data_IF_337156784223
#
_entry.id   IF_337156784223
#
_cell.length_a   1.000
_cell.length_b   1.000
_cell.length_c   1.000
_cell.angle_alpha   90.00
_cell.angle_beta   90.00
_cell.angle_gamma   90.00
#
_symmetry.space_group_name_H-M   'P 1'
#
loop_
_entity.id
_entity.type
_entity.pdbx_description
1 polymer ?
#
# COMPACT_ATOMS: atom_id res chain seq x y z
N UNK A 1 -5.34 -3.48 -13.11
CA UNK A 1 -6.51 -4.58 -12.87
C UNK A 1 -6.04 -5.60 -11.71
N UNK A 2 -7.01 -5.23 -10.21
CA UNK A 2 -6.48 -5.80 -9.12
C UNK A 2 -7.01 -7.81 -9.14
N UNK A 3 -6.09 -8.58 -9.17
CA UNK A 3 -6.67 -10.22 -9.19
C UNK A 3 -7.16 -10.03 -7.84
N UNK A 4 -8.39 -10.69 -7.24
CA UNK A 4 -8.93 -11.09 -6.04
C UNK A 4 -9.39 -12.35 -6.22
N UNK A 5 -8.69 -13.52 -5.78
CA UNK A 5 -9.41 -14.89 -5.54
C UNK A 5 -10.16 -14.90 -4.50
N UNK A 6 -11.61 -15.25 -4.37
CA UNK A 6 -12.21 -15.66 -3.08
C UNK A 6 -11.65 -17.24 -2.77
N UNK A 7 -11.88 -17.78 -1.87
CA UNK A 7 -11.40 -19.17 -1.06
C UNK A 7 -12.56 -19.50 -0.43
N UNK A 8 -13.56 -20.01 -0.49
CA UNK A 8 -14.43 -20.37 0.48
C UNK A 8 -15.35 -21.33 0.02
N UNK A 9 -15.77 -22.43 0.89
CA UNK A 9 -16.68 -23.31 0.05
C UNK A 9 -18.46 -23.02 0.41
N UNK A 10 -18.76 -22.14 1.11
CA UNK A 10 -19.62 -21.75 1.41
C UNK A 10 -20.37 -20.69 0.31
N UNK A 11 -21.22 -21.18 -0.43
CA UNK A 11 -21.25 -20.50 -1.74
C UNK A 11 -22.35 -18.83 -1.35
N UNK A 12 -23.13 -18.71 0.29
CA UNK A 12 -23.73 -17.97 0.73
C UNK A 12 -22.37 -16.55 1.10
N UNK A 13 -21.19 -17.02 1.24
CA UNK A 13 -20.18 -16.32 1.34
C UNK A 13 -19.66 -15.57 -0.03
N UNK A 14 -19.41 -16.50 -0.62
CA UNK A 14 -18.93 -16.34 -1.71
C UNK A 14 -19.85 -15.53 -2.53
N UNK A 15 -21.30 -15.36 -2.75
CA UNK A 15 -21.91 -13.96 -3.01
C UNK A 15 -21.92 -12.62 -2.42
N UNK A 16 -21.95 -13.04 -0.87
CA UNK A 16 -21.25 -11.61 -0.49
C UNK A 16 -20.59 -11.00 -0.32
N UNK A 17 -19.16 -11.46 -0.43
CA UNK A 17 -17.55 -10.66 -1.09
C UNK A 17 -17.72 -10.70 -1.89
N UNK A 18 -18.15 -11.11 -3.22
CA UNK A 18 -18.35 -10.89 -4.77
C UNK A 18 -19.32 -9.40 -4.96
N UNK A 19 -20.36 -9.82 -3.80
CA UNK A 19 -21.10 -7.69 -3.80
C UNK A 19 -20.46 -6.81 -3.08
N UNK A 20 -20.18 -7.49 -1.82
CA UNK A 20 -18.90 -6.06 -1.43
C UNK A 20 -17.96 -5.80 -2.25
N UNK A 21 -17.34 -6.58 -2.95
CA UNK A 21 -15.90 -5.96 -4.16
C UNK A 21 -16.63 -5.00 -4.67
N UNK A 22 -17.94 -5.75 -5.68
CA UNK A 22 -18.45 -4.81 -6.65
C UNK A 22 -18.99 -3.48 -6.21
N UNK A 23 -19.66 -3.23 -4.96
CA UNK A 23 -19.60 -2.49 -4.04
C UNK A 23 -18.44 -1.46 -4.29
N UNK A 24 -17.35 -1.83 -3.53
CA UNK A 24 -15.87 -1.43 -3.41
C UNK A 24 -15.28 -0.68 -4.52
N UNK A 25 -15.29 -1.77 -5.32
CA UNK A 25 -15.44 -1.31 -7.06
C UNK A 25 -15.62 0.27 -7.65
N UNK A 26 -16.92 0.18 -7.29
CA UNK A 26 -17.88 1.95 -7.42
C UNK A 26 -17.72 2.52 -6.64
N UNK A 27 -17.25 2.27 -5.36
CA UNK A 27 -17.13 3.86 -4.39
C UNK A 27 -15.69 4.18 -4.77
N UNK A 28 -14.59 3.03 -5.05
CA UNK A 28 -13.09 3.89 -4.92
C UNK A 28 -12.87 4.10 -6.49
N UNK A 29 -13.89 3.88 -7.24
CA UNK A 29 -13.40 3.61 -8.79
C UNK A 29 -12.05 2.90 -9.42
N UNK A 30 -12.15 1.44 -8.99
CA UNK A 30 -11.20 0.60 -9.20
C UNK A 30 -11.28 -0.81 -9.90
N UNK A 31 -10.90 -1.07 -10.59
CA UNK A 31 -11.38 -2.46 -11.69
C UNK A 31 -10.13 -3.86 -11.14
N UNK A 32 -11.47 -4.79 -10.31
CA UNK A 32 -11.18 -5.94 -9.65
C UNK A 32 -11.50 -6.73 -10.47
N UNK A 33 -10.77 -7.95 -10.51
CA UNK A 33 -11.22 -9.30 -10.96
C UNK A 33 -11.34 -10.25 -10.44
N UNK A 34 -12.36 -10.98 -9.77
CA UNK A 34 -12.80 -12.02 -8.78
C UNK A 34 -12.50 -13.31 -9.78
N UNK A 35 -12.05 -14.02 -8.77
CA UNK A 35 -12.22 -15.52 -9.52
C UNK A 35 -12.17 -16.32 -8.12
N UNK A 36 -13.01 -17.45 -8.32
CA UNK A 36 -13.36 -18.35 -7.06
C UNK A 36 -13.01 -19.64 -6.91
N UNK A 37 -12.25 -20.02 -6.10
CA UNK A 37 -12.09 -21.54 -5.62
C UNK A 37 -12.72 -21.87 -4.59
N UNK A 38 -13.12 -23.00 -4.12
CA UNK A 38 -14.00 -23.64 -3.50
C UNK A 38 -13.08 -24.69 -2.58
N UNK A 39 -12.32 -24.28 -2.29
CA UNK A 39 -11.75 -25.20 -1.31
C UNK A 39 -9.60 -24.43 -1.26
N UNK A 40 -9.07 -24.98 -0.16
CA UNK A 40 -7.81 -24.58 -0.45
C UNK A 40 -7.06 -25.41 -1.51
N UNK A 41 -7.45 -26.57 -1.46
CA UNK A 41 -6.40 -27.54 -2.25
C UNK A 41 -6.26 -26.90 -3.68
N UNK A 42 -7.76 -26.59 -4.14
CA UNK A 42 -8.37 -26.12 -5.72
C UNK A 42 -7.55 -24.31 -6.14
N UNK A 43 -7.22 -23.47 -5.22
CA UNK A 43 -6.24 -23.02 -5.01
C UNK A 43 -4.77 -23.08 -5.19
N UNK A 44 -4.39 -23.80 -4.32
CA UNK A 44 -3.03 -24.54 -4.83
C UNK A 44 -2.66 -25.19 -5.34
N UNK A 45 -3.30 -25.92 -6.35
CA UNK A 45 -3.39 -26.54 -7.68
C UNK A 45 -2.99 -26.30 -8.54
N UNK A 46 -4.04 -24.66 -8.83
CA UNK A 46 -4.25 -24.30 -10.16
C UNK A 46 -3.10 -22.72 -9.81
N UNK A 47 -2.54 -22.69 -8.36
CA UNK A 47 -1.68 -21.32 -8.38
C UNK A 47 -0.67 -21.26 -9.44
N UNK A 48 -0.59 -20.66 -10.12
CA UNK A 48 0.23 -19.62 -11.49
C UNK A 48 0.84 -18.37 -11.09
N UNK A 49 0.66 -17.88 -9.88
CA UNK A 49 0.55 -16.33 -9.40
C UNK A 49 0.29 -15.65 -9.85
N UNK A 50 0.35 -14.24 -9.89
CA UNK A 50 -0.61 -12.84 -10.25
C UNK A 50 -1.69 -12.41 -9.78
N UNK A 51 -1.65 -13.11 -8.22
CA UNK A 51 -3.13 -13.06 -7.49
C UNK A 51 -2.64 -11.63 -6.50
N UNK A 52 -3.26 -10.70 -6.43
CA UNK A 52 -2.85 -9.38 -5.37
C UNK A 52 -3.56 -9.43 -4.20
N UNK A 53 -4.69 -9.97 -3.87
CA UNK A 53 -4.77 -10.11 -2.77
C UNK A 53 -5.99 -11.26 -2.42
N UNK A 54 -5.33 -12.39 -1.69
CA UNK A 54 -6.20 -13.68 -1.42
C UNK A 54 -7.72 -13.41 -0.58
N UNK A 55 -8.48 -13.83 -0.16
CA UNK A 55 -9.44 -13.48 0.72
C UNK A 55 -9.89 -14.86 0.56
N UNK A 56 -9.36 -15.84 1.93
CA UNK A 56 -9.52 -16.96 2.27
C UNK A 56 -10.01 -17.72 3.41
N UNK A 57 -11.16 -18.42 3.61
CA UNK A 57 -11.70 -18.74 4.52
C UNK A 57 -10.91 -19.88 5.44
N UNK A 58 -10.23 -20.27 6.66
CA UNK A 58 -9.29 -21.30 6.90
C UNK A 58 -10.33 -22.83 6.75
N UNK A 59 -11.95 -22.11 7.31
CA UNK A 59 -12.55 -23.66 7.69
C UNK A 59 -13.23 -24.24 6.42
N UNK A 60 -12.40 -25.22 5.50
CA UNK A 60 -13.23 -25.49 4.12
C UNK A 60 -12.64 -27.25 4.30
N UNK A 61 -13.65 -27.71 3.48
CA UNK A 61 -13.84 -29.14 3.23
C UNK A 61 -12.51 -30.44 2.98
N UNK A 62 -11.68 -29.78 2.45
CA UNK A 62 -10.71 -30.69 2.27
C UNK A 62 -9.58 -30.30 2.26
N UNK A 63 -8.84 -28.96 2.19
CA UNK A 63 -8.02 -28.19 2.74
C UNK A 63 -8.15 -27.39 3.37
N UNK A 64 -8.01 -26.73 4.70
CA UNK A 64 -8.19 -25.75 5.57
C UNK A 64 -7.41 -24.37 5.26
N UNK A 65 -7.84 -23.42 5.34
CA UNK A 65 -6.93 -21.96 4.66
C UNK A 65 -5.66 -21.70 5.27
N UNK A 66 -5.40 -22.09 6.13
CA UNK A 66 -4.25 -22.15 6.48
C UNK A 66 -2.96 -22.86 6.26
N UNK A 67 -3.28 -24.31 6.09
CA UNK A 67 -2.33 -25.27 5.26
C UNK A 67 -2.41 -24.63 3.71
N UNK A 68 -3.44 -24.13 3.29
CA UNK A 68 -3.48 -23.45 1.74
C UNK A 68 -2.45 -22.18 1.49
N UNK A 69 -2.42 -21.22 2.55
CA UNK A 69 -1.27 -20.38 3.28
C UNK A 69 0.02 -20.60 3.07
N UNK A 70 0.38 -21.71 3.37
CA UNK A 70 1.32 -22.26 3.97
C UNK A 70 2.05 -22.93 1.99
N UNK A 71 1.27 -23.37 1.74
CA UNK A 71 1.94 -23.86 0.35
C UNK A 71 2.02 -22.81 -0.58
N UNK A 72 0.92 -21.52 -0.59
CA UNK A 72 0.95 -20.38 -1.56
C UNK A 72 2.55 -19.33 -0.75
N UNK A 73 2.40 -19.78 0.20
CA UNK A 73 3.56 -18.98 0.75
C UNK A 73 5.49 -19.13 0.71
N UNK A 74 5.71 -20.81 0.20
CA UNK A 74 6.37 -21.45 -0.18
C UNK A 74 6.57 -21.09 -1.76
N UNK A 75 5.84 -20.95 -2.74
CA UNK A 75 5.27 -20.08 -4.17
C UNK A 75 5.81 -19.14 -4.35
N UNK A 76 5.03 -17.67 -3.45
CA UNK A 76 4.60 -16.54 -3.50
C UNK A 76 4.53 -16.30 -1.92
N UNK A 77 5.92 -15.40 -1.85
CA UNK A 77 5.77 -14.46 -0.54
C UNK A 77 5.56 -12.81 -0.41
N UNK A 78 4.91 -12.61 -1.51
CA UNK A 78 4.08 -11.20 -2.09
C UNK A 78 2.96 -11.26 -2.14
N UNK A 79 2.23 -12.50 -2.70
CA UNK A 79 0.63 -11.91 -2.85
C UNK A 79 0.13 -11.40 -1.15
N UNK A 80 -0.75 -10.52 -1.36
CA UNK A 80 -1.21 -10.47 0.31
C UNK A 80 -2.85 -11.40 0.22
N UNK A 81 -2.66 -11.90 1.92
CA UNK A 81 -3.64 -12.80 2.55
C UNK A 81 -4.34 -12.22 3.32
N UNK A 82 -5.79 -12.53 3.14
CA UNK A 82 -6.75 -11.90 3.94
C UNK A 82 -7.67 -13.08 4.67
N UNK A 83 -7.52 -12.96 5.65
CA UNK A 83 -8.73 -14.16 6.26
C UNK A 83 -9.95 -13.83 6.44
N UNK A 84 -10.84 -14.79 6.41
CA UNK A 84 -11.98 -14.33 6.35
C UNK A 84 -13.13 -15.43 6.77
N UNK A 85 -12.90 -15.35 8.11
CA UNK A 85 -13.50 -16.74 9.03
C UNK A 85 -13.88 -16.49 10.29
N UNK A 86 -14.57 -17.76 11.02
CA UNK A 86 -14.92 -17.61 12.06
C UNK A 86 -14.11 -18.04 13.39
N UNK A 87 -13.25 -18.51 12.81
CA UNK A 87 -12.27 -18.94 13.76
C UNK A 87 -11.13 -18.43 14.12
N UNK A 88 -11.41 -17.42 14.74
CA UNK A 88 -10.78 -16.16 16.10
C UNK A 88 -9.53 -17.30 16.17
N UNK A 89 -9.28 -17.93 16.77
CA UNK A 89 -8.03 -18.68 17.28
C UNK A 89 -7.32 -18.94 16.13
N UNK A 90 -7.53 -19.08 15.04
CA UNK A 90 -5.77 -18.79 14.56
C UNK A 90 -5.55 -17.59 14.10
N UNK A 91 -5.85 -16.58 14.74
CA UNK A 91 -5.93 -15.08 14.08
C UNK A 91 -3.64 -15.24 14.56
N UNK A 92 -3.83 -15.74 15.87
CA UNK A 92 -2.04 -16.03 16.01
C UNK A 92 -1.49 -16.81 15.15
N UNK A 93 -1.65 -17.84 14.66
CA UNK A 93 -1.11 -18.30 13.57
C UNK A 93 -1.01 -17.89 12.55
N UNK A 94 -1.67 -16.93 12.32
CA UNK A 94 -2.15 -16.04 10.88
C UNK A 94 -0.32 -15.25 10.62
N UNK A 95 0.08 -15.64 11.98
CA UNK A 95 1.25 -14.28 11.85
C UNK A 95 2.59 -15.19 11.52
N UNK A 96 2.56 -16.77 11.10
CA UNK A 96 3.30 -17.60 10.62
C UNK A 96 3.37 -17.64 9.20
N UNK A 97 1.99 -17.01 8.37
CA UNK A 97 2.45 -17.20 7.25
C UNK A 97 1.93 -15.51 6.58
N UNK A 98 2.51 -14.86 7.11
CA UNK A 98 2.25 -12.96 7.03
C UNK A 98 0.79 -12.91 6.32
N UNK A 99 -0.05 -13.31 7.42
CA UNK A 99 -1.29 -12.42 6.83
C UNK A 99 -1.49 -11.01 7.41
N UNK A 100 -1.92 -10.53 6.21
CA UNK A 100 -2.32 -8.84 6.43
C UNK A 100 -3.23 -8.98 7.44
N UNK A 101 -4.36 -9.47 7.48
CA UNK A 101 -5.25 -9.06 8.37
C UNK A 101 -6.68 -10.17 8.63
N UNK A 102 -7.39 -10.09 9.41
CA UNK A 102 -8.73 -10.92 10.13
C UNK A 102 -9.97 -10.57 9.75
N UNK A 103 -10.60 -10.56 9.00
CA UNK A 103 -12.21 -10.90 9.30
C UNK A 103 -12.62 -11.51 10.12
N UNK A 104 -13.22 -11.18 10.62
CA UNK A 104 -14.15 -12.38 11.20
C UNK A 104 -15.85 -12.17 10.56
N UNK A 105 -16.31 -13.31 10.53
CA UNK A 105 -17.63 -13.80 10.18
C UNK A 105 -18.25 -13.23 11.30
N UNK A 106 -19.75 -12.70 11.38
CA UNK A 106 -20.35 -12.16 9.99
C UNK A 106 -19.97 -10.91 9.54
N UNK A 107 -19.11 -11.19 7.82
CA UNK A 107 -18.23 -10.07 7.41
C UNK A 107 -19.39 -8.61 7.21
N UNK A 108 -18.93 -7.58 8.10
CA UNK A 108 -19.72 -6.29 7.62
C UNK A 108 -19.23 -5.63 6.69
N UNK A 109 -19.54 -4.63 5.73
CA UNK A 109 -18.89 -4.49 4.60
C UNK A 109 -17.96 -2.74 4.92
N UNK A 110 -18.43 -2.31 5.73
CA UNK A 110 -17.30 -0.97 6.81
C UNK A 110 -15.94 -1.43 6.72
N UNK A 111 -15.95 -2.08 7.54
CA UNK A 111 -15.13 -3.27 7.95
C UNK A 111 -14.27 -4.08 6.98
N UNK A 112 -14.83 -4.54 5.99
CA UNK A 112 -14.48 -5.35 5.36
C UNK A 112 -13.31 -4.13 3.72
N UNK A 113 -14.22 -3.31 3.98
CA UNK A 113 -13.88 -2.10 2.64
C UNK A 113 -12.55 -1.01 3.50
N UNK A 114 -12.58 -1.21 4.61
CA UNK A 114 -11.47 -0.64 5.49
C UNK A 114 -10.07 -1.43 5.09
N UNK A 115 -10.48 -2.85 5.74
CA UNK A 115 -8.99 -3.88 5.52
C UNK A 115 -8.68 -3.78 4.06
N UNK A 116 -9.92 -3.74 2.86
CA UNK A 116 -9.56 -3.86 1.66
C UNK A 116 -8.49 -2.76 0.88
N UNK A 117 -8.74 -1.88 1.74
CA UNK A 117 -8.45 -0.21 0.97
C UNK A 117 -6.78 -0.09 1.94
N UNK A 118 -6.53 -0.92 3.06
CA UNK A 118 -5.31 -1.35 3.50
C UNK A 118 -4.36 -2.00 2.85
N UNK A 119 -5.10 -3.16 2.08
CA UNK A 119 -4.61 -3.93 1.56
C UNK A 119 -3.94 -4.04 -0.11
N UNK A 120 -4.88 -3.32 -0.18
CA UNK A 120 -4.83 -2.13 -1.96
C UNK A 120 -3.60 -1.32 -1.58
N UNK A 121 -3.60 -0.59 -0.45
CA UNK A 121 -2.61 0.51 0.15
C UNK A 121 -1.13 -0.16 0.08
N UNK A 122 -1.29 -1.62 0.78
CA UNK A 122 -0.13 -2.04 0.57
C UNK A 122 0.60 -2.56 -0.57
N UNK A 123 -0.12 -2.97 -1.62
CA UNK A 123 0.00 -3.14 -3.16
C UNK A 123 0.85 -2.37 -3.91
N UNK A 124 0.18 -0.81 -3.53
CA UNK A 124 0.97 0.36 -4.51
C UNK A 124 2.69 0.23 -3.74
N UNK A 125 2.99 0.22 -2.18
CA UNK A 125 4.03 0.24 -1.52
C UNK A 125 4.98 -0.66 -2.37
N UNK A 126 4.38 -1.85 -2.56
CA UNK A 126 5.42 -2.93 -3.49
C UNK A 126 5.88 -2.63 -4.77
N UNK A 127 4.79 -1.96 -5.30
CA UNK A 127 5.06 -1.69 -6.97
C UNK A 127 6.71 -0.88 -6.49
N UNK A 128 7.69 -1.20 -6.53
CA UNK A 128 8.59 -0.14 -6.98
C UNK A 128 9.04 1.06 -8.08
N UNK A 129 8.33 1.83 -7.92
CA UNK A 129 8.17 3.32 -8.24
C UNK A 129 9.23 4.21 -8.52
N UNK A 130 9.82 3.92 -9.50
CA UNK A 130 11.12 4.77 -9.99
C UNK A 130 11.56 6.20 -10.61
N UNK A 131 12.60 7.08 -10.08
CA UNK A 131 12.60 8.48 -10.54
C UNK A 131 13.90 8.09 -11.55
N UNK A 132 14.15 8.39 -12.29
CA UNK A 132 15.04 8.63 -13.44
C UNK A 132 15.57 9.96 -13.09
N UNK A 133 17.00 10.11 -12.43
CA UNK A 133 17.57 11.67 -12.25
C UNK A 133 18.73 11.22 -12.85
N UNK A 134 19.36 12.60 -13.70
CA UNK A 134 20.53 12.89 -14.16
C UNK A 134 21.46 13.58 -13.01
N UNK A 135 22.34 12.53 -12.93
CA UNK A 135 24.03 13.39 -12.60
C UNK A 135 25.07 12.78 -13.25
N UNK A 136 25.48 14.88 -12.87
CA UNK A 136 26.81 14.83 -13.68
C UNK A 136 26.59 14.32 -15.36
N UNK A 137 27.77 12.77 -15.88
CA UNK A 137 27.95 12.40 -17.03
C UNK A 137 26.72 11.52 -16.89
N UNK A 138 25.50 11.10 -15.98
CA UNK A 138 24.98 9.82 -15.82
C UNK A 138 23.73 9.94 -15.32
N UNK A 139 23.02 8.86 -14.98
CA UNK A 139 21.87 8.61 -14.63
C UNK A 139 21.44 7.89 -13.45
N UNK A 140 20.54 8.37 -12.53
CA UNK A 140 20.50 7.02 -11.39
C UNK A 140 19.33 7.28 -11.24
N UNK A 141 18.72 5.64 -11.35
CA UNK A 141 17.57 5.15 -10.66
C UNK A 141 17.09 5.02 -9.55
N UNK A 142 16.47 5.83 -8.50
CA UNK A 142 16.07 6.12 -7.28
C UNK A 142 14.55 5.35 -7.32
N UNK A 143 14.42 4.69 -6.52
CA UNK A 143 12.90 4.06 -5.84
C UNK A 143 12.65 5.47 -5.38
N UNK A 144 11.34 5.91 -5.42
CA UNK A 144 10.48 7.10 -5.10
C UNK A 144 10.43 6.53 -3.58
N UNK A 145 9.90 5.46 -3.42
CA UNK A 145 9.13 5.27 -1.51
C UNK A 145 11.10 5.36 -0.77
N UNK A 146 12.27 5.58 -1.57
CA UNK A 146 13.37 5.52 -0.41
C UNK A 146 13.64 7.47 -0.22
N UNK A 147 12.77 8.13 -1.65
CA UNK A 147 12.93 9.88 -1.47
C UNK A 147 12.49 10.38 0.15
N UNK A 148 12.92 10.68 0.81
CA UNK A 148 12.69 11.42 2.74
C UNK A 148 11.70 12.71 2.33
N UNK A 149 13.12 13.48 1.23
CA UNK A 149 12.62 14.74 0.59
C UNK A 149 13.61 15.47 -0.49
N UNK A 150 13.14 16.52 -0.95
CA UNK A 150 13.43 17.06 -1.94
C UNK A 150 13.65 18.62 -1.60
N UNK A 151 15.15 19.55 -1.55
CA UNK A 151 15.60 20.62 -0.73
C UNK A 151 16.07 21.25 -2.66
N UNK A 152 15.61 22.31 -3.04
CA UNK A 152 16.25 23.33 -4.01
C UNK A 152 17.15 24.22 -3.00
N UNK A 153 18.53 23.76 -4.31
CA UNK A 153 19.62 24.71 -3.72
C UNK A 153 20.17 25.74 -4.81
N UNK A 154 20.02 26.74 -5.15
CA UNK A 154 20.10 27.79 -6.39
C UNK A 154 19.64 27.06 -7.48
N UNK A 155 20.43 26.66 -8.04
CA UNK A 155 20.65 25.85 -10.06
C UNK A 155 20.23 24.50 -9.45
N UNK A 156 20.29 23.60 -8.45
CA UNK A 156 20.03 22.17 -8.54
C UNK A 156 19.17 21.92 -7.04
N UNK A 157 18.91 20.32 -6.99
CA UNK A 157 18.09 20.23 -6.44
C UNK A 157 19.06 19.48 -5.52
N UNK A 158 18.59 18.70 -4.08
CA UNK A 158 19.49 17.66 -3.61
C UNK A 158 17.93 16.78 -3.36
N UNK A 159 18.62 15.41 -3.72
CA UNK A 159 16.92 14.54 -3.32
C UNK A 159 17.87 13.74 -2.04
N UNK A 160 17.29 13.90 -0.46
CA UNK A 160 17.75 13.01 0.39
C UNK A 160 17.29 11.95 0.18
N UNK A 161 17.81 10.57 0.56
CA UNK A 161 16.98 9.43 -0.10
C UNK A 161 18.01 8.31 1.68
N UNK A 162 17.33 7.07 1.71
CA UNK A 162 17.72 5.75 2.32
C UNK A 162 18.99 5.81 1.86
N UNK A 163 19.24 5.84 0.83
CA UNK A 163 20.55 5.33 0.14
C UNK A 163 21.75 6.62 0.03
N UNK A 164 21.26 8.07 0.31
CA UNK A 164 22.04 8.91 0.41
C UNK A 164 21.78 9.72 -0.11
N UNK A 165 22.20 10.89 -0.53
CA UNK A 165 21.88 12.02 -1.16
C UNK A 165 21.83 12.28 -2.79
N UNK A 166 21.72 12.83 -3.66
CA UNK A 166 21.54 12.71 -4.88
C UNK A 166 21.62 14.50 -5.39
N UNK A 167 22.37 14.79 -5.74
CA UNK A 167 22.21 16.46 -6.94
C UNK A 167 22.05 16.11 -8.12
N UNK A 168 20.95 17.21 -8.46
CA UNK A 168 20.41 17.15 -9.80
C UNK A 168 20.64 18.55 -10.32
N UNK A 169 20.19 18.93 -11.51
CA UNK A 169 19.68 20.11 -12.43
C UNK A 169 18.32 19.98 -13.05
N UNK A 170 17.80 19.60 -12.55
CA UNK A 170 16.44 19.87 -12.54
C UNK A 170 15.43 21.19 -11.88
N UNK A 171 14.33 21.46 -12.29
CA UNK A 171 13.29 22.29 -11.38
C UNK A 171 12.43 22.00 -10.69
N UNK A 172 11.86 22.16 -9.33
CA UNK A 172 11.61 22.33 -7.87
C UNK A 172 10.01 22.13 -8.52
N UNK A 173 9.45 22.72 -9.84
CA UNK A 173 8.30 22.95 -10.28
C UNK A 173 8.08 21.30 -11.39
N UNK A 174 9.06 20.93 -12.24
CA UNK A 174 9.14 20.01 -12.60
C UNK A 174 8.84 18.76 -11.77
N UNK A 175 9.77 18.83 -10.89
CA UNK A 175 9.47 17.48 -9.30
C UNK A 175 8.11 17.56 -9.28
N UNK A 176 7.62 19.00 -8.83
CA UNK A 176 6.63 18.46 -8.29
C UNK A 176 5.54 18.06 -9.01
N UNK A 177 5.56 18.41 -10.68
CA UNK A 177 4.29 17.94 -10.97
C UNK A 177 4.90 16.37 -11.43
N UNK A 178 5.89 15.68 -11.85
CA UNK A 178 6.64 14.25 -11.49
C UNK A 178 5.90 13.77 -10.46
N UNK A 179 6.22 13.91 -9.15
CA UNK A 179 5.67 13.39 -8.23
C UNK A 179 4.41 13.64 -7.34
N UNK A 180 3.56 14.70 -8.11
CA UNK A 180 2.34 14.74 -7.50
C UNK A 180 1.21 13.59 -7.43
N UNK A 181 1.46 12.55 -7.71
CA UNK A 181 0.66 10.83 -7.90
C UNK A 181 1.34 10.15 -6.74
N UNK A 182 2.64 10.53 -6.47
CA UNK A 182 3.56 9.53 -5.40
C UNK A 182 3.19 10.30 -3.89
N UNK A 183 2.47 11.07 -3.48
CA UNK A 183 2.01 11.48 -1.59
C UNK A 183 3.11 12.40 -1.51
N UNK A 184 3.40 13.54 -2.79
CA UNK A 184 4.92 14.51 -2.43
C UNK A 184 3.83 15.65 -1.86
N UNK A 185 4.82 16.42 -1.44
CA UNK A 185 3.73 17.89 -0.89
C UNK A 185 5.22 19.18 -1.18
N UNK A 186 4.50 19.84 -1.65
CA UNK A 186 5.31 21.12 -2.00
C UNK A 186 5.52 22.13 -0.60
N UNK A 187 6.05 21.83 0.93
CA UNK A 187 5.71 23.10 1.95
C UNK A 187 5.88 23.24 2.03
N UNK A 188 7.39 24.38 1.17
CA UNK A 188 7.88 25.97 1.04
C UNK A 188 8.28 25.56 -0.17
N UNK A 189 9.03 26.94 -0.78
CA UNK A 189 9.25 27.52 -2.23
C UNK A 189 10.57 26.62 -2.00
N UNK A 190 11.58 25.74 -1.59
CA UNK A 190 12.37 25.60 -1.41
C UNK A 190 12.23 23.75 -1.53
N UNK A 191 11.10 22.86 -0.71
CA UNK A 191 11.16 22.20 0.00
C UNK A 191 10.02 21.34 -0.54
N UNK A 192 10.44 20.08 -0.80
CA UNK A 192 9.41 18.89 -1.48
C UNK A 192 9.59 17.91 -0.07
N UNK A 193 8.47 17.62 -0.07
CA UNK A 193 8.35 16.16 1.22
C UNK A 193 7.30 15.40 0.52
N UNK A 194 8.02 14.46 0.95
CA UNK A 194 7.18 12.66 0.85
C UNK A 194 6.25 12.49 1.87
N UNK A 195 4.97 12.61 1.78
CA UNK A 195 4.36 12.47 3.39
C UNK A 195 3.94 11.47 3.80
N UNK A 196 4.73 10.12 3.03
CA UNK A 196 4.43 9.20 3.96
C UNK A 196 5.81 8.99 5.10
N UNK A 197 6.86 9.81 4.73
CA UNK A 197 8.35 9.76 5.93
C UNK A 197 7.47 11.32 6.77
N UNK A 198 7.14 12.12 6.63
CA UNK A 198 6.41 12.63 7.77
C UNK A 198 5.91 12.14 9.18
N UNK A 199 6.98 11.75 10.08
CA UNK A 199 7.07 11.69 11.52
C UNK A 199 6.33 12.91 12.41
N UNK A 200 6.05 14.21 12.08
CA UNK A 200 5.11 14.52 12.98
C UNK A 200 5.42 16.21 12.36
N UNK A 201 4.67 17.22 12.81
CA UNK A 201 4.93 18.58 12.92
C UNK A 201 4.99 19.45 14.50
N UNK A 202 6.26 19.71 14.72
CA UNK A 202 6.43 21.01 15.45
C UNK A 202 6.67 22.49 14.91
N UNK A 203 6.09 23.25 16.20
CA UNK A 203 6.37 24.58 15.69
C UNK A 203 5.26 24.91 14.04
N UNK A 204 6.40 25.63 13.07
CA UNK A 204 5.92 25.53 11.99
C UNK A 204 7.08 24.55 11.13
N UNK A 205 7.72 23.42 11.47
CA UNK A 205 8.27 22.42 10.90
C UNK A 205 7.61 21.47 10.41
N UNK A 206 7.85 20.30 9.17
CA UNK A 206 7.31 19.06 9.56
C UNK A 206 8.89 18.06 9.90
N UNK A 207 8.60 17.39 10.33
CA UNK A 207 9.52 16.59 10.87
C UNK A 207 9.74 15.03 10.00
N UNK A 208 10.89 14.75 9.71
CA UNK A 208 11.30 14.02 8.42
C UNK A 208 12.70 13.29 9.17
N UNK A 209 12.59 12.21 9.69
CA UNK A 209 14.08 11.49 10.06
C UNK A 209 14.94 12.73 10.83
N UNK A 210 14.30 13.02 11.89
CA UNK A 210 15.15 14.03 12.87
C UNK A 210 15.39 15.54 12.15
N UNK A 211 14.76 15.35 10.65
CA UNK A 211 15.17 16.70 10.39
C UNK A 211 13.93 17.47 10.47
N UNK A 212 14.32 18.62 10.45
CA UNK A 212 13.42 20.00 10.91
C UNK A 212 13.45 20.82 9.67
N UNK A 213 11.83 20.48 8.53
CA UNK A 213 12.13 21.12 7.62
C UNK A 213 10.53 22.59 7.48
N UNK A 214 10.98 23.08 7.16
CA UNK A 214 9.97 24.46 6.94
C UNK A 214 8.76 24.56 6.20
N UNK A 215 7.81 24.71 6.99
CA UNK A 215 6.31 24.62 7.01
C UNK A 215 5.81 25.97 5.93
N UNK A 216 5.35 26.63 5.12
CA UNK A 216 5.30 28.08 4.79
C UNK A 216 4.19 27.97 5.01
N UNK A 217 3.92 29.83 5.74
CA UNK A 217 2.18 29.77 6.38
C UNK A 217 1.31 29.75 5.54
N UNK A 218 1.77 30.32 4.42
CA UNK A 218 0.47 29.36 3.05
C UNK A 218 0.45 28.08 2.72
N UNK A 219 1.03 27.38 2.74
CA UNK A 219 0.82 25.97 2.72
C UNK A 219 0.53 24.97 4.46
N UNK A 220 0.48 25.61 4.95
CA UNK A 220 0.27 25.08 6.41
C UNK A 220 -1.43 24.48 6.73
N UNK A 221 -2.25 24.87 6.14
CA UNK A 221 -3.43 24.50 6.87
C UNK A 221 -3.92 23.02 5.26
N UNK A 222 -3.30 23.13 4.29
CA UNK A 222 -3.25 22.32 3.35
C UNK A 222 -2.56 21.06 3.70
N UNK A 223 -0.88 21.42 3.97
CA UNK A 223 -0.09 20.36 4.67
C UNK A 223 -0.56 19.86 5.67
N UNK A 224 -1.29 20.23 7.24
CA UNK A 224 -2.09 19.93 7.91
C UNK A 224 -3.19 18.70 7.10
N UNK A 225 -3.95 19.40 6.99
CA UNK A 225 -5.23 18.45 6.28
C UNK A 225 -4.47 16.86 5.60
N UNK A 226 -3.94 17.02 4.66
CA UNK A 226 -3.01 15.86 4.16
C UNK A 226 -2.55 15.08 5.61
N UNK A 227 -1.61 15.63 6.39
CA UNK A 227 -0.97 14.92 7.28
C UNK A 227 -2.23 14.42 8.37
N UNK A 228 -3.32 14.83 8.39
CA UNK A 228 -4.30 14.29 9.41
C UNK A 228 -5.09 13.02 8.19
N UNK A 229 -4.80 13.68 7.22
CA UNK A 229 -5.25 12.40 6.12
C UNK A 229 -5.01 11.05 5.94
N UNK A 230 -3.13 11.33 6.44
CA UNK A 230 -2.43 10.03 5.98
C UNK A 230 -2.25 9.61 7.52
N UNK A 231 -2.39 10.38 9.00
CA UNK A 231 -2.83 9.96 9.91
C UNK A 231 -3.84 8.48 10.26
N UNK A 232 -4.82 9.15 9.75
CA UNK A 232 -6.23 8.32 9.77
C UNK A 232 -6.73 6.88 8.54
N UNK A 233 -4.76 6.93 7.71
CA UNK A 233 -5.12 5.74 7.14
C UNK A 233 -4.51 4.75 7.65
N UNK A 234 -3.77 4.71 8.94
CA UNK A 234 -3.16 3.80 9.80
C UNK A 234 -4.13 2.85 10.48
#
# INVERSE_FOLDING_TARGET
MIQIPIVEDEEIYVKQLTEYIRKYQTERGRSIKVTVFGDGEDITENYSGGFDIILMDIQMQFMDGMTAAEKIRQMDQKVIIMFITNMIQYAVRGYEVDAMDYVVKPVEYFSFSQKLDKAVGRMRSEVKEFLTIPIGEGVVKIDIADIYFIEGQRHNVIYYTSRGDYCSRITMKELEEKLAVHNFFRCAKGYLVNMNHVEGFVGSDCVIHNVHIPVSRTRKKEFMNLLLQNLNME
#
